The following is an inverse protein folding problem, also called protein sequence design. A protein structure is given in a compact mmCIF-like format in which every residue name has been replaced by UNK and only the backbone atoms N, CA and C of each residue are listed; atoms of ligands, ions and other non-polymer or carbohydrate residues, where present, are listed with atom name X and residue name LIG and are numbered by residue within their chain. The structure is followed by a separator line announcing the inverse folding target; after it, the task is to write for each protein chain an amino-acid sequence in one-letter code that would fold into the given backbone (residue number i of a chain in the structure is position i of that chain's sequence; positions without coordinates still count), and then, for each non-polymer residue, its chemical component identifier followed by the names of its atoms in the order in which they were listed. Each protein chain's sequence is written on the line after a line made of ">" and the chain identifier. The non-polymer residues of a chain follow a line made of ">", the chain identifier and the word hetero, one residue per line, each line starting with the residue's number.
data_IF_739550762479
#
_entry.id   IF_739550762479
#
_cell.length_a   1.000
_cell.length_b   1.000
_cell.length_c   1.000
_cell.angle_alpha   90.00
_cell.angle_beta   90.00
_cell.angle_gamma   90.00
#
_symmetry.space_group_name_H-M   'P 1'
#
loop_
_entity.id
_entity.type
_entity.pdbx_description
1 polymer ?
#
# COMPACT_ATOMS: atom_id res chain seq x y z
N UNK A 1 3.44 -5.57 -23.83
CA UNK A 1 4.09 -5.08 -22.91
C UNK A 1 3.52 -5.89 -21.47
N UNK A 2 2.57 -5.74 -21.05
CA UNK A 2 1.97 -6.31 -19.77
C UNK A 2 1.63 -7.30 -19.63
N UNK A 3 0.85 -8.15 -20.71
CA UNK A 3 0.75 -9.37 -20.29
C UNK A 3 2.45 -10.42 -21.00
N UNK A 4 3.43 -9.69 -21.80
CA UNK A 4 4.52 -10.47 -21.92
C UNK A 4 5.25 -10.92 -20.54
N UNK A 5 5.23 -9.37 -19.48
CA UNK A 5 5.48 -9.22 -18.33
C UNK A 5 4.78 -10.23 -17.29
N UNK A 6 3.69 -10.55 -17.34
CA UNK A 6 2.77 -11.48 -16.55
C UNK A 6 3.43 -13.04 -17.04
N UNK A 7 3.41 -12.65 -18.62
CA UNK A 7 3.75 -14.36 -19.08
C UNK A 7 5.42 -15.00 -18.48
N UNK A 8 6.03 -13.70 -18.88
CA UNK A 8 7.37 -13.74 -17.88
C UNK A 8 7.58 -14.09 -16.38
N UNK A 9 6.54 -13.64 -15.42
CA UNK A 9 6.78 -13.52 -14.24
C UNK A 9 5.73 -15.48 -14.03
N UNK A 10 4.83 -15.88 -14.65
CA UNK A 10 3.72 -16.49 -14.46
C UNK A 10 3.44 -17.78 -15.09
N UNK A 11 4.18 -17.90 -16.84
CA UNK A 11 4.42 -18.80 -17.69
C UNK A 11 5.00 -19.48 -17.54
N UNK A 12 4.80 -20.78 -18.29
CA UNK A 12 5.24 -22.13 -18.12
C UNK A 12 6.74 -22.05 -18.40
N UNK A 13 7.54 -22.71 -18.00
CA UNK A 13 9.55 -22.50 -18.97
C UNK A 13 9.22 -22.99 -20.46
N UNK A 14 8.43 -23.41 -21.00
CA UNK A 14 7.89 -23.85 -22.55
C UNK A 14 7.70 -22.72 -23.36
N UNK A 15 6.80 -21.29 -22.49
CA UNK A 15 6.21 -20.19 -23.29
C UNK A 15 7.42 -19.50 -23.80
N UNK A 16 6.87 -18.38 -24.51
CA UNK A 16 7.86 -17.04 -25.04
C UNK A 16 8.66 -16.64 -23.94
N UNK A 17 8.01 -15.73 -22.90
CA UNK A 17 8.69 -15.10 -22.33
C UNK A 17 9.24 -15.70 -20.68
N UNK A 18 8.19 -17.08 -20.43
CA UNK A 18 8.49 -17.59 -19.49
C UNK A 18 9.73 -18.94 -19.84
N UNK A 19 9.92 -19.15 -20.86
CA UNK A 19 10.92 -19.39 -21.52
C UNK A 19 12.55 -18.59 -20.50
N UNK A 20 12.75 -17.38 -20.74
CA UNK A 20 13.34 -16.33 -20.46
C UNK A 20 13.73 -16.65 -19.30
N UNK A 21 12.70 -16.71 -18.10
CA UNK A 21 12.55 -16.44 -16.84
C UNK A 21 13.81 -17.58 -16.14
N UNK A 22 13.10 -18.97 -17.26
CA UNK A 22 13.86 -20.11 -17.03
C UNK A 22 15.52 -20.25 -17.08
N UNK A 23 15.79 -19.30 -18.34
CA UNK A 23 17.28 -19.40 -18.54
C UNK A 23 17.80 -18.22 -17.92
N UNK A 24 17.49 -17.48 -17.03
CA UNK A 24 18.29 -16.48 -16.05
C UNK A 24 17.70 -17.12 -14.82
N UNK A 25 17.68 -18.53 -14.56
CA UNK A 25 17.86 -19.14 -13.79
C UNK A 25 16.94 -19.75 -12.72
N UNK A 26 15.51 -19.12 -13.10
CA UNK A 26 14.80 -19.50 -12.31
C UNK A 26 13.32 -20.25 -13.11
N UNK A 27 13.43 -21.67 -12.85
CA UNK A 27 12.19 -22.16 -14.05
C UNK A 27 10.47 -22.05 -13.45
N UNK A 28 10.77 -21.79 -12.03
CA UNK A 28 9.39 -21.65 -11.56
C UNK A 28 8.60 -20.44 -11.90
N UNK A 29 7.19 -20.35 -11.93
CA UNK A 29 5.95 -19.46 -12.01
C UNK A 29 6.66 -18.57 -10.58
N UNK A 30 6.77 -17.25 -10.84
CA UNK A 30 6.54 -16.40 -9.41
C UNK A 30 4.83 -16.18 -8.96
N UNK A 31 4.16 -16.24 -7.76
CA UNK A 31 3.09 -16.17 -7.32
C UNK A 31 2.58 -14.67 -7.24
N UNK A 32 2.34 -14.69 -8.66
CA UNK A 32 1.91 -12.53 -9.05
C UNK A 32 0.11 -13.20 -8.49
N UNK A 33 0.09 -11.74 -7.42
CA UNK A 33 -0.84 -12.46 -6.68
C UNK A 33 -2.40 -10.83 -7.50
N UNK A 34 -1.49 -9.77 -7.44
CA UNK A 34 -1.90 -8.68 -7.65
C UNK A 34 -1.41 -7.79 -9.09
N UNK A 35 -2.55 -6.88 -9.67
CA UNK A 35 -1.50 -6.20 -10.48
C UNK A 35 -1.93 -4.97 -10.51
N UNK A 36 -1.66 -3.36 -10.07
CA UNK A 36 -2.07 -2.53 -10.31
C UNK A 36 -1.94 -1.46 -11.36
N UNK A 37 -2.68 -1.25 -11.94
CA UNK A 37 -2.52 -0.50 -13.32
C UNK A 37 -2.86 0.54 -13.24
N UNK A 38 -1.32 1.70 -13.28
CA UNK A 38 -0.74 3.02 -13.43
C UNK A 38 -0.34 3.23 -11.99
N UNK A 39 0.03 3.99 -11.40
CA UNK A 39 0.70 4.75 -10.65
C UNK A 39 -0.22 5.94 -10.67
N UNK A 40 -0.45 6.74 -9.39
CA UNK A 40 -1.27 8.09 -9.13
C UNK A 40 -1.98 8.74 -10.15
N UNK A 41 -2.73 7.75 -11.12
CA UNK A 41 -2.76 8.63 -12.62
C UNK A 41 -4.49 8.86 -12.46
N UNK A 42 -5.42 8.60 -11.88
CA UNK A 42 -6.98 8.45 -11.58
C UNK A 42 -7.00 9.91 -12.15
N UNK A 43 -6.62 10.92 -11.98
CA UNK A 43 -6.77 11.99 -12.01
C UNK A 43 -6.18 12.67 -13.41
N UNK A 44 -6.10 11.65 -14.47
CA UNK A 44 -5.41 11.91 -15.59
C UNK A 44 -6.52 11.75 -17.01
N UNK A 45 -6.20 12.73 -18.09
CA UNK A 45 -7.60 12.91 -18.71
C UNK A 45 -7.57 10.91 -19.36
N UNK A 46 -6.57 10.37 -19.62
CA UNK A 46 -6.61 8.73 -20.25
C UNK A 46 -6.65 8.05 -19.65
N UNK A 47 -6.58 8.23 -17.94
CA UNK A 47 -6.45 6.92 -17.02
C UNK A 47 -7.63 5.78 -17.54
N UNK A 48 -8.95 6.21 -17.23
CA UNK A 48 -9.88 5.64 -17.42
C UNK A 48 -9.94 4.68 -18.08
N UNK A 49 -9.95 5.60 -19.29
CA UNK A 49 -9.59 4.75 -21.16
C UNK A 49 -8.62 3.47 -21.40
N UNK A 50 -7.45 4.01 -20.80
CA UNK A 50 -6.33 2.99 -20.85
C UNK A 50 -6.60 1.49 -19.69
N UNK A 51 -6.77 2.16 -18.49
CA UNK A 51 -7.59 1.13 -17.43
C UNK A 51 -8.46 0.00 -18.33
N UNK A 52 -9.51 0.43 -18.82
CA UNK A 52 -10.25 -0.47 -19.10
C UNK A 52 -9.78 -1.17 -19.74
N UNK A 53 -8.47 -1.19 -20.62
CA UNK A 53 -8.21 -1.87 -21.90
C UNK A 53 -6.64 -2.64 -21.42
N UNK A 54 -6.65 -2.52 -20.21
CA UNK A 54 -5.98 -3.44 -19.43
C UNK A 54 -5.98 -4.30 -19.00
N UNK A 55 -6.89 -3.73 -18.27
CA UNK A 55 -8.35 -4.90 -17.34
C UNK A 55 -8.76 -5.84 -18.05
N UNK A 56 -9.14 -5.60 -19.09
CA UNK A 56 -10.27 -6.48 -19.98
C UNK A 56 -9.19 -7.34 -20.26
N UNK A 57 -7.61 -6.84 -20.94
CA UNK A 57 -6.81 -7.96 -21.23
C UNK A 57 -6.21 -8.52 -20.16
N UNK A 58 -6.23 -8.55 -19.33
CA UNK A 58 -5.47 -9.09 -17.97
C UNK A 58 -6.44 -10.50 -17.61
N UNK A 59 -8.05 -9.52 -17.15
CA UNK A 59 -8.64 -10.54 -16.52
C UNK A 59 -9.27 -11.70 -17.88
N UNK A 60 -9.16 -11.57 -19.45
CA UNK A 60 -8.87 -12.28 -20.11
C UNK A 60 -8.24 -13.47 -19.96
N UNK A 61 -6.55 -13.02 -19.64
CA UNK A 61 -5.56 -13.99 -19.98
C UNK A 61 -5.60 -14.28 -18.62
N UNK A 62 -5.35 -13.61 -17.48
CA UNK A 62 -5.24 -13.71 -15.71
C UNK A 62 -6.38 -14.00 -15.02
N UNK A 63 -7.29 -14.44 -15.16
CA UNK A 63 -8.80 -14.14 -14.61
C UNK A 63 -8.55 -14.82 -12.83
N UNK A 64 -7.10 -14.79 -12.20
CA UNK A 64 -6.91 -15.57 -10.81
C UNK A 64 -6.22 -14.28 -10.47
N UNK A 65 -5.70 -13.26 -11.05
CA UNK A 65 -5.02 -11.69 -10.80
C UNK A 65 -6.09 -11.21 -9.79
N UNK A 66 -5.81 -10.15 -9.00
CA UNK A 66 -6.38 -9.33 -8.23
C UNK A 66 -6.26 -7.88 -9.05
N UNK A 67 -7.18 -7.24 -9.75
CA UNK A 67 -6.64 -5.66 -10.10
C UNK A 67 -6.98 -4.24 -9.08
N UNK A 68 -5.66 -3.37 -8.65
CA UNK A 68 -6.13 -2.80 -8.45
C UNK A 68 -6.17 -1.70 -9.22
N UNK A 69 -7.19 -0.66 -8.84
CA UNK A 69 -7.12 0.52 -9.28
C UNK A 69 -6.45 1.77 -8.93
N UNK A 70 -5.94 2.32 -9.55
CA UNK A 70 -5.52 3.71 -8.84
C UNK A 70 -5.89 4.41 -8.69
N UNK A 71 -7.44 4.91 -8.59
CA UNK A 71 -8.61 5.66 -8.56
C UNK A 71 -8.84 4.99 -6.19
N UNK A 72 -9.01 6.06 -5.96
CA UNK A 72 -9.63 5.93 -3.94
C UNK A 72 -11.06 5.51 -4.24
N UNK A 73 -11.66 4.92 -3.86
CA UNK A 73 -12.88 4.00 -3.66
C UNK A 73 -13.20 4.55 -2.03
N UNK A 74 -12.66 5.32 -1.30
CA UNK A 74 -12.94 5.15 0.08
C UNK A 74 -14.34 5.96 0.66
N UNK A 75 -14.41 6.82 -0.19
CA UNK A 75 -15.73 7.65 0.27
C UNK A 75 -16.74 8.06 -1.16
N UNK A 76 -16.37 7.65 -2.47
CA UNK A 76 -16.95 7.13 -3.37
C UNK A 76 -16.71 5.83 -4.39
N UNK A 77 -18.06 5.25 -4.50
CA UNK A 77 -17.72 4.04 -5.03
C UNK A 77 -16.95 4.10 -6.65
N UNK A 78 -16.31 3.36 -6.90
CA UNK A 78 -15.64 3.39 -8.20
C UNK A 78 -16.58 3.22 -9.66
N UNK A 79 -16.06 3.75 -10.65
CA UNK A 79 -17.54 3.93 -11.58
C UNK A 79 -16.89 2.94 -12.88
N UNK A 80 -15.90 2.06 -12.41
CA UNK A 80 -15.12 0.99 -13.30
C UNK A 80 -14.86 -0.35 -12.46
N UNK A 81 -14.67 -1.28 -13.46
CA UNK A 81 -14.24 -2.44 -12.10
C UNK A 81 -12.74 -2.98 -11.56
N UNK A 82 -13.05 -3.48 -10.84
CA UNK A 82 -11.98 -3.55 -10.14
C UNK A 82 -11.74 -4.29 -8.43
N UNK A 83 -11.33 -5.21 -8.16
CA UNK A 83 -10.96 -6.23 -6.92
C UNK A 83 -10.44 -5.08 -6.34
N UNK A 84 -9.74 -4.45 -5.87
CA UNK A 84 -8.87 -3.27 -5.09
C UNK A 84 -8.83 -2.13 -5.58
N UNK A 85 -8.54 -1.24 -4.32
CA UNK A 85 -8.40 0.27 -5.13
C UNK A 85 -7.61 0.86 -4.08
N UNK A 86 -6.37 1.75 -4.65
CA UNK A 86 -5.60 2.66 -4.15
C UNK A 86 -5.75 4.01 -3.14
N UNK A 87 -5.08 3.49 -2.51
CA UNK A 87 -5.37 4.89 -1.45
C UNK A 87 -3.83 4.91 -0.98
N UNK A 88 -3.42 6.59 -1.60
CA UNK A 88 -2.24 7.29 -1.17
C UNK A 88 -2.22 8.47 0.19
N UNK A 89 -1.98 8.60 1.18
CA UNK A 89 -1.84 9.71 2.09
C UNK A 89 -0.43 10.01 2.36
N UNK A 90 -0.13 11.49 2.27
CA UNK A 90 1.24 12.06 2.41
C UNK A 90 0.92 13.53 3.07
N UNK A 91 0.90 13.30 4.84
CA UNK A 91 -0.16 14.49 5.46
C UNK A 91 1.04 14.74 6.79
N UNK A 92 0.37 15.88 7.32
CA UNK A 92 1.14 16.08 8.56
C UNK A 92 0.51 15.34 9.67
N UNK A 93 1.70 15.01 10.72
CA UNK A 93 0.72 14.17 11.77
C UNK A 93 -0.36 14.30 12.84
N UNK A 94 -0.86 15.47 13.12
CA UNK A 94 -2.01 15.96 13.40
C UNK A 94 -2.93 15.22 12.11
N UNK A 95 -2.76 15.54 10.99
CA UNK A 95 -3.71 15.12 9.87
C UNK A 95 -3.89 13.53 10.29
N UNK A 96 -2.49 13.09 10.26
CA UNK A 96 -2.88 11.77 9.88
C UNK A 96 -3.25 10.88 11.11
N UNK A 97 -2.77 11.11 12.09
CA UNK A 97 -3.73 10.80 13.62
C UNK A 97 -5.11 11.08 13.37
N UNK A 98 -5.95 11.88 12.98
CA UNK A 98 -7.39 12.50 12.78
C UNK A 98 -7.61 11.57 11.65
N UNK A 99 -7.10 10.76 11.37
CA UNK A 99 -7.55 9.90 9.67
C UNK A 99 -7.65 8.47 10.08
N UNK A 100 -7.38 7.78 11.49
CA UNK A 100 -7.90 6.93 11.84
C UNK A 100 -9.38 6.58 11.71
N UNK A 101 -10.58 7.40 11.52
CA UNK A 101 -11.83 6.87 10.82
C UNK A 101 -11.80 6.78 9.87
N UNK A 102 -10.52 7.07 8.78
CA UNK A 102 -11.05 7.35 7.54
C UNK A 102 -11.88 6.56 6.46
N UNK A 103 -11.67 4.84 7.28
CA UNK A 103 -12.53 3.95 6.66
C UNK A 103 -14.46 3.30 7.41
N UNK A 104 -13.81 4.22 8.32
CA UNK A 104 -15.31 3.80 9.17
C UNK A 104 -16.45 3.57 8.53
N UNK A 105 -16.83 4.71 7.67
CA UNK A 105 -17.97 5.15 7.02
C UNK A 105 -17.88 4.44 5.43
N UNK A 106 -16.94 3.79 5.05
CA UNK A 106 -16.51 3.28 3.43
C UNK A 106 -17.54 2.36 3.45
N UNK A 107 -17.36 1.98 2.07
CA UNK A 107 -19.01 1.26 1.80
C UNK A 107 -18.44 -0.95 2.16
N UNK A 108 -19.28 -1.41 2.56
CA UNK A 108 -18.37 -3.20 2.64
C UNK A 108 -19.31 -3.81 1.49
N UNK A 109 -19.63 -2.88 0.62
CA UNK A 109 -19.81 -3.27 -0.52
C UNK A 109 -18.97 -2.90 -1.97
N UNK A 110 -18.41 -3.79 -2.89
CA UNK A 110 -17.13 -3.18 -3.73
C UNK A 110 -16.02 -3.92 -3.61
N UNK A 111 -15.23 -2.92 -4.55
CA UNK A 111 -13.26 -3.40 -4.01
C UNK A 111 -13.22 -2.88 -2.39
N UNK A 112 -11.63 -4.06 -2.28
CA UNK A 112 -11.46 -3.61 -0.86
C UNK A 112 -10.09 -2.35 -1.46
N UNK A 113 -9.55 -1.50 -0.01
CA UNK A 113 -8.73 -0.69 0.00
C UNK A 113 -7.15 -1.80 -0.26
N UNK A 114 -6.94 -1.00 -0.68
CA UNK A 114 -4.96 -0.92 -0.71
C UNK A 114 -4.58 0.08 -0.27
N UNK A 115 -4.11 0.65 1.14
CA UNK A 115 -3.70 1.56 1.48
C UNK A 115 -1.65 1.54 1.02
N UNK A 116 -1.60 2.10 -0.11
CA UNK A 116 -0.46 1.46 -0.96
C UNK A 116 0.90 2.33 -0.18
N UNK A 117 0.27 3.69 -0.13
CA UNK A 117 1.18 4.60 0.14
C UNK A 117 1.20 5.21 1.10
N UNK A 118 1.38 5.48 2.46
CA UNK A 118 1.64 6.51 4.03
C UNK A 118 2.39 6.80 4.13
N UNK A 119 2.56 8.03 4.94
CA UNK A 119 3.37 8.66 5.81
C UNK A 119 3.52 10.02 6.38
N UNK A 120 3.80 10.20 7.58
CA UNK A 120 4.22 11.53 8.19
C UNK A 120 4.77 12.58 6.65
N UNK A 121 4.72 13.23 6.36
CA UNK A 121 5.77 13.92 5.64
C UNK A 121 6.39 14.92 5.96
N UNK A 122 7.81 15.39 5.55
CA UNK A 122 8.21 16.99 5.50
C UNK A 122 8.60 17.49 6.96
N UNK A 123 8.16 18.45 7.21
CA UNK A 123 8.69 19.36 8.56
C UNK A 123 8.32 17.77 9.34
N UNK A 124 6.75 17.78 9.87
CA UNK A 124 6.79 16.60 10.87
C UNK A 124 7.97 15.29 11.00
N UNK A 125 7.95 14.92 9.77
CA UNK A 125 9.05 13.39 9.43
C UNK A 125 10.30 13.96 10.00
N UNK A 126 10.76 15.13 9.70
CA UNK A 126 12.27 15.46 11.26
C UNK A 126 13.66 14.34 10.09
N UNK A 127 14.04 13.92 10.83
CA UNK A 127 14.99 12.35 10.30
C UNK A 127 14.11 11.12 10.58
N UNK A 128 13.14 11.06 10.76
CA UNK A 128 12.41 9.82 11.34
C UNK A 128 11.62 10.39 12.80
N UNK A 129 10.89 11.09 13.01
CA UNK A 129 10.34 11.63 14.02
C UNK A 129 9.37 10.38 15.25
N UNK A 130 9.10 10.58 16.40
CA UNK A 130 8.55 9.75 17.40
C UNK A 130 7.17 10.03 16.92
N UNK A 131 6.84 11.45 17.18
CA UNK A 131 5.24 12.14 16.68
C UNK A 131 5.12 11.49 15.04
N UNK A 132 5.74 11.27 14.41
CA UNK A 132 5.47 11.15 13.17
C UNK A 132 4.71 9.56 13.29
N UNK A 133 5.86 8.26 13.87
CA UNK A 133 5.37 7.42 14.28
C UNK A 133 4.25 6.93 15.28
N UNK A 134 3.68 7.84 16.02
CA UNK A 134 2.56 7.94 17.09
C UNK A 134 1.23 8.43 15.83
N UNK A 135 1.24 8.83 15.22
CA UNK A 135 0.53 9.41 14.10
C UNK A 135 -0.45 7.90 13.37
N UNK A 136 1.04 7.74 12.59
CA UNK A 136 0.99 6.78 11.86
C UNK A 136 0.36 5.20 12.45
N UNK A 137 0.89 4.96 13.71
CA UNK A 137 0.25 4.06 13.97
C UNK A 137 -1.42 4.30 14.91
N UNK A 138 -1.64 5.32 14.99
CA UNK A 138 -3.38 5.66 15.14
C UNK A 138 -3.67 5.52 14.07
N UNK A 139 -3.29 5.59 12.61
CA UNK A 139 -4.12 5.38 11.42
C UNK A 139 -3.87 4.40 11.07
N UNK A 140 -2.89 3.21 11.25
CA UNK A 140 -2.65 1.97 10.92
C UNK A 140 -3.80 0.96 12.14
N UNK A 141 -4.00 1.36 13.23
CA UNK A 141 -5.15 0.94 14.34
C UNK A 141 -6.82 1.34 13.64
N UNK A 142 -6.45 2.44 13.25
CA UNK A 142 -8.02 2.27 12.03
C UNK A 142 -8.39 1.73 10.91
N UNK A 143 -7.08 1.26 10.34
CA UNK A 143 -7.13 0.43 9.05
C UNK A 143 -7.55 -1.26 9.61
N UNK A 144 -6.29 -1.62 10.95
CA UNK A 144 -6.80 -2.82 11.18
C UNK A 144 -8.48 -3.02 11.78
N UNK A 145 -9.24 -1.84 12.52
CA UNK A 145 -10.63 -1.92 13.07
C UNK A 145 -11.41 -1.87 11.80
N UNK A 146 -10.79 -1.78 10.44
CA UNK A 146 -11.58 -1.80 9.19
C UNK A 146 -10.92 -2.90 8.42
N UNK A 147 -10.40 -3.66 8.83
CA UNK A 147 -9.68 -5.14 7.91
C UNK A 147 -10.48 -5.79 7.31
N UNK A 148 -11.62 -5.81 7.39
CA UNK A 148 -13.08 -6.33 6.61
C UNK A 148 -13.52 -5.86 4.94
N UNK A 149 -12.63 -4.33 5.01
CA UNK A 149 -12.60 -3.59 3.71
C UNK A 149 -11.17 -3.10 3.30
N UNK A 150 -10.24 -3.29 3.87
CA UNK A 150 -9.08 -2.58 3.93
C UNK A 150 -8.26 -3.97 3.95
N UNK A 151 -7.38 -4.51 2.67
CA UNK A 151 -6.88 -5.69 2.73
C UNK A 151 -5.34 -5.92 2.99
N UNK A 152 -4.81 -4.52 2.49
CA UNK A 152 -3.27 -4.17 2.15
C UNK A 152 -2.75 -2.50 2.84
N UNK A 153 -1.76 -2.28 3.44
CA UNK A 153 -1.29 -1.11 4.20
C UNK A 153 0.38 -1.45 3.19
N UNK A 154 0.89 -0.52 2.90
CA UNK A 154 2.32 0.08 2.88
C UNK A 154 2.45 1.39 3.40
N UNK A 155 4.26 1.21 4.20
CA UNK A 155 4.48 2.79 4.38
C UNK A 155 5.87 2.78 2.98
N UNK A 156 5.41 3.98 2.70
CA UNK A 156 6.06 4.52 1.72
C UNK A 156 6.87 6.09 2.00
N UNK A 157 7.97 6.20 1.45
CA UNK A 157 9.09 5.49 0.69
C UNK A 157 10.11 4.25 2.08
N UNK A 158 10.48 3.15 1.85
CA UNK A 158 11.14 2.02 2.02
C UNK A 158 12.22 2.34 2.49
N UNK A 159 13.58 3.09 1.80
CA UNK A 159 14.92 2.85 1.95
C UNK A 159 14.93 4.54 1.30
N UNK A 160 16.12 5.05 1.72
CA UNK A 160 17.21 6.22 1.57
C UNK A 160 18.31 5.74 1.80
N UNK A 161 19.67 6.40 1.13
CA UNK A 161 20.53 6.64 0.75
C UNK A 161 20.56 8.19 1.92
N UNK A 162 21.41 7.63 3.21
CA UNK A 162 21.69 8.92 3.82
C UNK A 162 22.86 10.15 2.91
N UNK A 163 23.61 9.47 1.91
CA UNK A 163 24.26 10.66 1.33
C UNK A 163 23.27 11.03 0.20
N UNK A 164 22.30 11.09 -0.63
CA UNK A 164 21.73 11.00 -1.83
C UNK A 164 20.13 10.85 -1.14
N UNK A 165 19.73 11.98 -0.19
CA UNK A 165 18.06 12.02 -0.10
C UNK A 165 17.45 12.90 -0.71
N UNK A 166 16.12 12.40 -1.62
CA UNK A 166 15.79 13.06 -2.67
C UNK A 166 14.14 13.19 -1.99
N UNK A 167 13.73 12.55 -0.94
CA UNK A 167 12.44 12.42 -0.17
C UNK A 167 12.96 12.23 1.00
N UNK A 168 11.13 12.39 1.92
CA UNK A 168 11.58 12.28 3.53
C UNK A 168 10.27 12.59 4.09
N UNK A 169 9.90 11.47 4.96
CA UNK A 169 10.44 10.63 5.43
C UNK A 169 11.13 9.30 4.73
N UNK A 170 11.59 8.35 5.11
CA UNK A 170 12.15 7.01 4.65
C UNK A 170 11.76 6.13 5.59
N UNK A 171 11.59 4.90 5.83
CA UNK A 171 11.48 3.67 6.66
C UNK A 171 12.83 3.23 7.37
N UNK A 172 13.64 3.17 6.61
CA UNK A 172 14.89 2.26 6.72
C UNK A 172 15.95 3.18 5.52
N UNK A 173 17.31 3.90 6.78
CA UNK A 173 18.45 5.08 5.87
C UNK A 173 19.40 4.41 6.38
N UNK A 174 20.26 4.10 5.15
CA UNK A 174 21.31 3.18 5.02
C UNK A 174 22.06 4.49 4.33
N UNK A 175 23.64 3.78 4.52
CA UNK A 175 24.76 4.31 3.53
C UNK A 175 25.50 2.97 3.33
N UNK A 176 26.86 2.75 2.47
CA UNK A 176 27.98 2.19 2.33
C UNK A 176 28.62 0.73 2.82
N UNK A 177 28.06 1.54 4.53
CA UNK A 177 28.69 0.74 5.45
C UNK A 177 27.23 0.58 6.79
N UNK A 178 26.79 1.31 6.95
CA UNK A 178 25.48 1.16 8.14
C UNK A 178 24.32 1.50 7.33
N UNK A 179 23.14 0.61 8.53
CA UNK A 179 21.70 1.36 8.35
C UNK A 179 20.91 0.73 9.50
N UNK A 180 19.98 2.08 9.88
CA UNK A 180 19.30 2.34 10.81
C UNK A 180 17.74 2.13 9.94
N UNK A 181 17.07 1.62 11.40
CA UNK A 181 15.86 2.10 11.04
C UNK A 181 14.71 3.07 11.97
N UNK A 182 14.34 4.31 11.36
CA UNK A 182 13.66 4.90 11.47
C UNK A 182 12.24 4.66 13.00
N UNK A 183 11.76 5.74 13.73
CA UNK A 183 10.95 5.16 14.30
C UNK A 183 9.48 4.42 13.82
N UNK A 184 9.08 5.09 12.75
CA UNK A 184 8.17 4.28 11.42
C UNK A 184 8.32 2.90 11.73
N UNK A 185 9.71 2.86 11.19
CA UNK A 185 10.20 1.77 10.65
C UNK A 185 9.72 0.46 11.67
N UNK A 186 10.35 1.15 13.33
CA UNK A 186 10.34 0.37 14.15
C UNK A 186 8.46 0.09 14.92
N UNK A 187 7.59 0.85 14.89
CA UNK A 187 6.26 0.79 14.48
C UNK A 187 5.57 -0.17 13.51
N UNK A 188 6.16 -0.18 12.33
CA UNK A 188 6.06 -0.94 11.33
C UNK A 188 5.84 -2.60 11.95
N UNK A 189 7.13 -2.55 12.51
CA UNK A 189 7.93 -3.98 13.07
C UNK A 189 6.65 -4.34 13.93
N UNK A 190 5.93 -3.65 14.71
CA UNK A 190 4.96 -4.37 16.00
C UNK A 190 3.67 -4.28 15.45
N UNK A 191 3.31 -3.52 14.42
CA UNK A 191 1.74 -4.04 13.64
C UNK A 191 2.19 -5.31 12.66
N UNK A 192 3.26 -5.61 11.97
CA UNK A 192 3.52 -7.42 11.27
C UNK A 192 2.82 -8.01 12.14
N UNK A 193 3.06 -8.39 13.16
CA UNK A 193 3.18 -9.15 14.53
C UNK A 193 1.23 -9.47 14.74
N UNK A 194 0.36 -8.69 14.46
CA UNK A 194 -0.69 -8.47 14.43
C UNK A 194 -1.60 -8.48 13.11
N UNK A 195 -0.87 -9.01 12.27
CA UNK A 195 -1.05 -8.77 10.32
C UNK A 195 -1.77 -10.12 10.15
N UNK A 196 -2.63 -10.02 9.49
CA UNK A 196 -3.67 -11.74 10.00
C UNK A 196 -3.84 -12.31 11.07
N UNK A 197 -4.33 -11.22 12.09
CA UNK A 197 -4.84 -11.87 13.29
C UNK A 197 -6.40 -11.43 13.10
N UNK A 198 -7.58 -11.97 13.99
CA UNK A 198 -8.61 -11.90 14.43
C UNK A 198 -8.63 -10.45 14.90
N UNK A 199 -9.72 -9.15 14.89
CA UNK A 199 -9.80 -8.25 15.60
C UNK A 199 -10.94 -8.71 16.37
N UNK A 200 -10.40 -7.97 18.04
CA UNK A 200 -11.57 -8.46 18.87
C UNK A 200 -11.70 -7.18 19.02
N UNK A 201 -13.21 -6.72 19.34
CA UNK A 201 -13.74 -5.26 19.82
C UNK A 201 -13.26 -4.86 21.30
N UNK A 202 -13.20 -3.84 20.85
CA UNK A 202 -12.25 -3.46 22.53
C UNK A 202 -12.67 -1.54 22.71
N UNK A 203 -13.39 -1.76 23.99
CA UNK A 203 -13.83 -0.31 24.12
C UNK A 203 -12.39 0.43 25.40
N UNK A 204 -12.38 1.27 24.92
CA UNK A 204 -11.27 1.60 25.85
C UNK A 204 -11.26 3.29 26.61
N UNK A 205 -11.71 3.45 27.83
CA UNK A 205 -12.09 4.30 28.44
C UNK A 205 -10.86 4.74 29.13
N UNK A 206 -11.21 5.93 28.62
CA UNK A 206 -10.08 7.17 29.40
C UNK A 206 -10.38 8.17 30.23
N UNK A 207 -9.75 8.10 31.78
CA UNK A 207 -10.06 9.16 32.74
C UNK A 207 -9.31 10.10 32.10
N UNK A 208 -9.26 11.07 31.26
CA UNK A 208 -7.86 12.51 31.21
C UNK A 208 -8.94 13.49 32.12
N UNK A 209 -8.18 13.81 33.01
CA UNK A 209 -8.50 15.16 33.68
C UNK A 209 -7.43 16.29 32.69
N UNK A 210 -7.71 17.13 32.25
CA UNK A 210 -7.15 18.16 31.10
C UNK A 210 -6.04 19.19 31.95
N UNK A 211 -5.40 18.55 32.60
CA UNK A 211 -4.63 19.20 33.06
C UNK A 211 -3.31 19.02 32.67
N UNK A 212 -2.93 19.77 31.95
CA UNK A 212 -0.98 19.22 31.05
C UNK A 212 -1.18 20.75 30.54
#
# INVERSE_FOLDING_TARGET
>A
DVLDSLEFARGSANSTWGSVRAAMGHPEPFPVKYVAIGNEDCGKKYYLGNYLKFYNAIRESYPDIQMISNCDGSSKPLDHPADLYDFHVYTDSKTLFNMKGTFDKTSRTGPKAFVSEYAVWRTDAGRGSLLGSLAEAAFLTGLEKNSDIVQMASYAPLFVNDNDQTWNPDAIVFNSWQQYGTPSYWMQKFFRESSGAMIHPITISSSYSGSL
#
